data_IF_786449208362
#
_entry.id   IF_786449208362
#
_cell.length_a   1.000
_cell.length_b   1.000
_cell.length_c   1.000
_cell.angle_alpha   90.00
_cell.angle_beta   90.00
_cell.angle_gamma   90.00
#
_symmetry.space_group_name_H-M   'P 1'
#
loop_
_entity.id
_entity.type
_entity.pdbx_description
1 polymer ?
#
# COMPACT_ATOMS: atom_id res chain seq x y z
N UNK A 1 15.70 38.26 47.44
CA UNK A 1 14.74 37.54 46.44
C UNK A 1 15.51 35.87 46.98
N UNK A 2 14.32 34.78 47.36
CA UNK A 2 14.73 33.75 47.39
C UNK A 2 15.04 32.74 46.08
N UNK A 3 16.35 32.46 46.18
CA UNK A 3 17.19 32.05 44.87
C UNK A 3 16.69 31.09 44.30
N UNK A 4 15.73 30.10 44.86
CA UNK A 4 14.97 28.53 44.35
C UNK A 4 14.61 29.47 43.44
N UNK A 5 13.17 30.41 43.85
CA UNK A 5 12.08 30.31 43.00
C UNK A 5 12.72 31.65 41.32
N UNK A 6 13.39 32.20 41.14
CA UNK A 6 14.21 32.51 40.14
C UNK A 6 14.86 31.60 39.34
N UNK A 7 15.32 30.40 39.69
CA UNK A 7 16.04 29.28 38.97
C UNK A 7 14.98 28.65 37.84
N UNK A 8 13.78 28.68 39.02
CA UNK A 8 12.45 27.33 38.64
C UNK A 8 11.67 28.26 37.35
N UNK A 9 12.08 29.70 37.33
CA UNK A 9 11.12 30.69 36.45
C UNK A 9 12.09 30.28 34.76
N UNK A 10 14.15 30.87 35.27
CA UNK A 10 14.39 30.77 34.05
C UNK A 10 14.51 29.28 33.68
N UNK A 11 14.59 27.91 34.49
CA UNK A 11 14.26 27.10 33.45
C UNK A 11 12.67 26.54 32.95
N UNK A 12 11.51 27.38 33.37
CA UNK A 12 10.53 27.33 32.32
C UNK A 12 10.46 27.49 30.99
N UNK A 13 11.41 28.49 30.56
CA UNK A 13 11.59 28.61 29.52
C UNK A 13 11.84 27.29 28.24
N UNK A 14 13.20 27.01 28.75
CA UNK A 14 14.09 25.98 28.12
C UNK A 14 13.00 24.66 28.21
N UNK A 15 12.67 24.30 29.48
CA UNK A 15 12.02 23.14 29.36
C UNK A 15 10.35 23.49 28.64
N UNK A 16 9.96 23.98 29.05
CA UNK A 16 8.45 24.30 27.52
C UNK A 16 8.87 24.16 26.36
N UNK A 17 9.76 24.91 25.76
CA UNK A 17 10.39 24.82 24.35
C UNK A 17 10.85 23.21 24.18
N UNK A 18 11.67 22.55 24.83
CA UNK A 18 11.79 21.63 24.66
C UNK A 18 10.35 20.54 24.58
N UNK A 19 9.78 20.60 25.76
CA UNK A 19 8.74 19.59 25.86
C UNK A 19 7.86 19.66 24.88
N UNK A 20 7.43 21.20 23.99
CA UNK A 20 6.80 21.26 22.85
C UNK A 20 7.49 20.71 21.78
N UNK A 21 8.43 20.75 21.58
CA UNK A 21 9.27 20.54 20.64
C UNK A 21 9.24 18.77 20.40
N UNK A 22 9.48 18.19 21.40
CA UNK A 22 9.56 16.71 21.65
C UNK A 22 7.60 16.22 21.28
N UNK A 23 6.88 17.09 22.07
CA UNK A 23 5.91 16.32 22.02
C UNK A 23 5.32 16.00 20.47
N UNK A 24 5.60 17.39 19.67
CA UNK A 24 5.43 17.74 18.06
C UNK A 24 6.05 16.78 17.20
N UNK A 25 7.33 16.82 17.97
CA UNK A 25 8.47 15.42 17.20
C UNK A 25 7.04 14.34 17.47
N UNK A 26 7.56 13.79 18.52
CA UNK A 26 6.45 12.20 18.45
C UNK A 26 5.20 12.19 17.93
N UNK A 27 4.46 13.06 18.25
CA UNK A 27 3.34 13.18 17.52
C UNK A 27 3.41 13.29 15.88
N UNK A 28 4.05 13.72 15.49
CA UNK A 28 4.24 13.50 13.73
C UNK A 28 5.10 12.59 13.11
N UNK A 29 6.06 12.05 14.08
CA UNK A 29 6.87 10.81 13.91
C UNK A 29 6.63 9.77 14.43
N UNK A 30 5.57 9.16 13.67
CA UNK A 30 5.24 7.90 14.35
C UNK A 30 6.13 6.64 14.46
N UNK A 31 7.08 7.24 14.86
CA UNK A 31 8.65 5.97 15.75
C UNK A 31 8.24 4.92 16.40
N UNK A 32 6.73 5.57 17.43
CA UNK A 32 6.24 4.98 18.03
C UNK A 32 5.02 3.69 17.51
N UNK A 33 4.68 3.88 16.50
CA UNK A 33 3.57 3.41 15.94
C UNK A 33 4.02 2.21 14.75
N UNK A 34 3.77 1.01 15.49
CA UNK A 34 4.10 -0.28 14.61
C UNK A 34 3.16 -0.08 13.88
N UNK A 35 3.26 -0.53 12.12
CA UNK A 35 2.35 -0.64 11.29
C UNK A 35 1.64 -2.01 11.43
N UNK A 36 0.28 -1.18 12.43
CA UNK A 36 -0.82 -2.26 12.49
C UNK A 36 -1.77 -2.67 11.79
N UNK A 37 -1.18 -1.90 10.47
CA UNK A 37 -2.54 -2.18 9.41
C UNK A 37 -1.58 -3.27 8.12
N UNK A 38 -1.21 -4.41 9.01
CA UNK A 38 -1.30 -5.31 8.35
C UNK A 38 -1.81 -6.15 8.37
N UNK A 39 -2.79 -6.16 7.26
CA UNK A 39 -3.88 -7.45 7.24
C UNK A 39 -3.21 -8.40 7.10
N UNK A 40 -2.89 -9.32 7.43
CA UNK A 40 -2.80 -10.65 6.70
C UNK A 40 -4.31 -11.45 6.22
N UNK A 41 -4.27 -11.13 5.02
CA UNK A 41 -5.42 -11.37 3.59
C UNK A 41 -5.24 -12.93 4.05
N UNK A 42 -5.65 -13.65 4.65
CA UNK A 42 -6.05 -14.84 4.52
C UNK A 42 -6.51 -15.49 3.41
N UNK A 43 -5.71 -15.96 2.08
CA UNK A 43 -6.00 -16.46 0.40
C UNK A 43 -6.28 -17.40 0.62
N UNK A 44 -7.69 -17.71 0.86
CA UNK A 44 -8.31 -19.39 0.89
C UNK A 44 -8.45 -19.15 -0.48
N UNK A 45 -7.02 -20.34 -0.94
CA UNK A 45 -7.38 -20.87 -2.03
C UNK A 45 -8.73 -21.53 -2.51
N UNK A 46 -9.49 -21.01 -3.98
CA UNK A 46 -10.68 -21.61 -4.18
C UNK A 46 -10.35 -23.02 -5.00
N UNK A 47 -10.74 -24.11 -5.39
CA UNK A 47 -10.26 -24.87 -6.26
C UNK A 47 -10.27 -23.73 -7.38
N UNK A 48 -9.23 -23.97 -8.38
CA UNK A 48 -9.17 -23.48 -9.96
C UNK A 48 -10.61 -24.07 -10.54
N UNK A 49 -11.41 -23.81 -10.63
CA UNK A 49 -12.09 -24.37 -11.23
C UNK A 49 -12.23 -24.01 -13.49
N UNK A 50 -12.34 -24.96 -13.85
CA UNK A 50 -11.81 -25.07 -15.47
C UNK A 50 -10.65 -25.20 -15.88
N UNK A 51 -10.08 -25.68 -15.24
CA UNK A 51 -8.50 -26.70 -15.97
C UNK A 51 -8.91 -27.76 -16.88
N UNK A 52 -10.48 -28.02 -17.17
CA UNK A 52 -11.15 -28.72 -18.35
C UNK A 52 -11.33 -28.47 -19.18
N UNK A 53 -11.23 -27.08 -19.56
CA UNK A 53 -11.76 -26.10 -20.52
C UNK A 53 -10.28 -25.59 -20.93
N UNK A 54 -9.52 -24.92 -19.86
CA UNK A 54 -8.25 -24.19 -20.28
C UNK A 54 -7.25 -25.14 -20.55
N UNK A 55 -7.35 -25.55 -21.98
CA UNK A 55 -6.32 -26.07 -23.15
C UNK A 55 -5.52 -24.99 -23.18
N UNK A 56 -3.93 -25.13 -23.02
CA UNK A 56 -3.20 -24.47 -23.69
C UNK A 56 -2.85 -24.81 -24.93
N UNK A 57 -3.58 -23.78 -25.92
CA UNK A 57 -3.39 -23.63 -27.41
C UNK A 57 -2.02 -23.39 -28.16
N UNK A 58 -1.31 -22.34 -27.78
CA UNK A 58 -0.01 -22.46 -28.04
C UNK A 58 1.37 -21.77 -26.95
N UNK A 59 2.67 -22.21 -27.06
CA UNK A 59 3.52 -21.54 -26.43
C UNK A 59 4.72 -20.42 -27.53
N UNK A 60 4.60 -19.52 -27.19
CA UNK A 60 5.37 -18.52 -27.83
C UNK A 60 6.67 -18.57 -26.40
N UNK A 61 8.16 -19.05 -27.01
CA UNK A 61 9.33 -18.42 -26.87
C UNK A 61 10.32 -17.50 -27.46
N UNK A 62 10.31 -16.46 -27.22
CA UNK A 62 10.71 -15.58 -27.22
C UNK A 62 9.83 -14.59 -28.23
N UNK A 63 9.79 -13.21 -28.20
CA UNK A 63 8.93 -11.97 -28.65
C UNK A 63 9.70 -10.79 -29.08
N UNK A 64 9.79 -10.98 -30.19
CA UNK A 64 10.32 -9.15 -30.25
C UNK A 64 8.96 -8.30 -30.11
N UNK A 65 8.22 -8.52 -30.56
CA UNK A 65 6.99 -7.38 -30.48
C UNK A 65 6.61 -6.58 -29.51
N UNK A 66 7.23 -5.40 -29.69
CA UNK A 66 6.40 -4.25 -28.48
C UNK A 66 5.46 -3.99 -27.96
N UNK A 67 4.23 -4.83 -28.69
CA UNK A 67 3.11 -4.73 -28.46
C UNK A 67 2.16 -6.35 -28.56
N UNK A 68 1.54 -6.35 -27.81
CA UNK A 68 0.22 -7.33 -28.28
C UNK A 68 -0.19 -7.13 -29.17
N UNK A 69 -0.73 -8.23 -30.37
CA UNK A 69 -1.86 -8.23 -30.88
C UNK A 69 -3.36 -8.15 -30.28
N UNK A 70 -3.89 -6.87 -30.72
CA UNK A 70 -5.24 -6.37 -30.13
C UNK A 70 -5.21 -6.05 -28.56
N UNK A 71 -4.25 -4.97 -28.53
CA UNK A 71 -4.02 -3.95 -27.50
C UNK A 71 -5.34 -2.89 -27.53
N UNK A 72 -5.50 -2.36 -26.40
CA UNK A 72 -6.78 -2.02 -25.81
C UNK A 72 -5.91 -0.45 -24.79
N UNK A 73 -4.75 -0.13 -25.58
CA UNK A 73 -3.88 0.45 -24.43
C UNK A 73 -4.49 2.26 -25.39
N UNK A 74 -4.81 2.79 -26.00
CA UNK A 74 -5.32 3.64 -26.62
C UNK A 74 -7.02 3.94 -26.54
N UNK A 75 -7.64 2.47 -26.00
CA UNK A 75 -9.36 2.36 -26.24
C UNK A 75 -9.58 2.26 -24.87
N UNK A 76 -9.28 3.35 -24.61
CA UNK A 76 -9.65 3.16 -22.42
C UNK A 76 -11.29 2.81 -21.95
N UNK A 77 -12.16 2.64 -23.04
CA UNK A 77 -13.43 2.55 -22.90
C UNK A 77 -14.05 1.32 -23.87
N UNK A 78 -12.52 0.57 -24.37
CA UNK A 78 -12.98 -0.86 -24.72
C UNK A 78 -13.02 -1.83 -23.66
N UNK A 79 -14.06 -2.23 -23.35
CA UNK A 79 -14.16 -3.52 -22.10
C UNK A 79 -13.83 -4.60 -23.10
N UNK A 80 -12.72 -5.53 -22.20
CA UNK A 80 -12.42 -7.11 -22.35
C UNK A 80 -14.02 -7.55 -22.10
N UNK A 81 -14.34 -8.37 -22.95
CA UNK A 81 -15.99 -9.39 -22.69
C UNK A 81 -15.59 -9.89 -22.44
N UNK A 82 -16.16 -10.97 -21.09
CA UNK A 82 -15.51 -12.43 -21.06
C UNK A 82 -16.27 -13.19 -21.82
N UNK A 83 -15.49 -14.18 -22.23
CA UNK A 83 -16.17 -15.30 -23.50
C UNK A 83 -16.84 -16.03 -22.49
N UNK A 84 -18.21 -16.22 -22.99
CA UNK A 84 -19.56 -16.63 -22.23
C UNK A 84 -19.48 -18.09 -22.87
N UNK A 85 -18.88 -19.02 -22.26
CA UNK A 85 -19.14 -20.24 -22.65
C UNK A 85 -20.48 -20.65 -23.88
N UNK A 86 -20.55 -20.55 -24.80
CA UNK A 86 -21.98 -21.05 -25.37
C UNK A 86 -21.59 -22.52 -25.17
N UNK A 87 -21.90 -23.56 -24.32
CA UNK A 87 -22.29 -24.56 -24.10
C UNK A 87 -23.77 -24.72 -22.67
N UNK A 88 -24.86 -24.71 -23.61
CA UNK A 88 -25.85 -24.75 -23.19
C UNK A 88 -26.19 -27.04 -23.58
#
# INVERSE_FOLDING_TARGET
MSDDGGLWLLAAGPVGATALYWALYRYYRNTDKSHGFEHETKVEAKPVTGAESDTKVDTIEGTQQTRIDGDNVGAYRARVQRITDESS
#
